data_IF_028131802122
#
_entry.id   IF_028131802122
#
_cell.length_a   1.000
_cell.length_b   1.000
_cell.length_c   1.000
_cell.angle_alpha   90.00
_cell.angle_beta   90.00
_cell.angle_gamma   90.00
#
_symmetry.space_group_name_H-M   'P 1'
#
loop_
_entity.id
_entity.type
_entity.pdbx_description
1 polymer ?
#
# COMPACT_ATOMS: atom_id res chain seq x y z
N UNK A 1 27.53 3.49 61.71
CA UNK A 1 26.77 3.09 62.59
C UNK A 1 25.40 3.71 62.94
N UNK A 2 24.11 3.35 62.62
CA UNK A 2 22.83 3.66 62.71
C UNK A 2 21.94 4.86 63.38
N UNK A 3 20.83 5.14 62.94
CA UNK A 3 20.13 6.12 63.25
C UNK A 3 19.96 6.89 64.02
N UNK A 4 19.41 8.06 63.70
CA UNK A 4 17.57 8.40 64.42
C UNK A 4 17.58 9.98 64.54
N UNK A 5 16.70 10.30 63.82
CA UNK A 5 15.55 11.09 64.00
C UNK A 5 14.87 12.00 62.98
N UNK A 6 13.90 11.71 62.82
CA UNK A 6 12.21 12.16 62.99
C UNK A 6 12.55 13.77 62.88
N UNK A 7 11.64 14.63 62.50
CA UNK A 7 10.51 14.52 62.39
C UNK A 7 10.06 16.07 61.48
N UNK A 8 8.65 15.68 61.02
CA UNK A 8 7.62 16.60 60.20
C UNK A 8 7.52 18.26 60.17
N UNK A 9 7.68 19.13 59.55
CA UNK A 9 6.49 20.10 59.69
C UNK A 9 6.20 20.74 58.28
N UNK A 10 4.95 21.07 58.19
CA UNK A 10 4.08 21.76 56.92
C UNK A 10 3.90 22.91 56.54
N UNK A 11 3.58 23.13 55.63
CA UNK A 11 3.07 24.63 54.58
C UNK A 11 3.74 25.86 54.42
N UNK A 12 3.50 26.25 53.34
CA UNK A 12 1.80 26.70 52.84
C UNK A 12 1.92 26.73 51.28
N UNK A 13 0.83 26.78 50.57
CA UNK A 13 0.78 28.00 49.59
C UNK A 13 0.56 27.37 48.55
N UNK A 14 -0.18 27.26 47.44
CA UNK A 14 -1.38 27.71 47.06
C UNK A 14 -2.89 27.07 46.77
N UNK A 15 -3.66 27.56 46.72
CA UNK A 15 -4.90 27.21 46.94
C UNK A 15 -6.26 27.59 45.97
N UNK A 16 -6.83 26.82 45.40
CA UNK A 16 -8.38 26.57 45.07
C UNK A 16 -8.51 27.55 43.68
N UNK A 17 -9.04 27.32 42.43
CA UNK A 17 -10.25 27.46 42.30
C UNK A 17 -10.51 27.10 40.69
N UNK A 18 -11.79 26.03 40.50
CA UNK A 18 -12.77 26.21 39.63
C UNK A 18 -13.22 27.02 39.11
N UNK A 19 -13.86 26.25 37.99
CA UNK A 19 -14.29 27.35 36.69
C UNK A 19 -15.07 25.90 35.77
N UNK A 20 -16.48 25.80 36.22
CA UNK A 20 -17.40 24.52 35.58
C UNK A 20 -18.32 26.12 34.88
N UNK A 21 -18.36 25.75 33.76
CA UNK A 21 -19.62 26.37 32.58
C UNK A 21 -20.10 25.57 31.96
N UNK A 22 -21.48 25.46 32.11
CA UNK A 22 -22.49 25.10 30.93
C UNK A 22 -23.00 26.14 30.50
N UNK A 23 -23.10 26.22 29.38
CA UNK A 23 -24.33 26.43 28.53
C UNK A 23 -24.52 26.62 27.27
N UNK A 24 -25.57 25.25 26.66
CA UNK A 24 -26.49 25.52 25.71
C UNK A 24 -26.25 26.35 24.53
N UNK A 25 -26.20 26.32 23.15
CA UNK A 25 -27.21 26.61 22.33
C UNK A 25 -27.28 25.55 21.00
N UNK A 26 -28.79 25.37 20.77
CA UNK A 26 -29.91 25.14 19.80
C UNK A 26 -29.07 24.58 18.58
N UNK A 27 -29.96 23.73 17.78
CA UNK A 27 -29.96 23.12 16.84
C UNK A 27 -30.00 23.58 15.35
N UNK A 28 -29.99 22.41 14.85
CA UNK A 28 -29.68 22.78 13.18
C UNK A 28 -28.72 21.74 12.41
N UNK A 29 -29.66 20.88 11.38
CA UNK A 29 -29.49 19.48 11.11
C UNK A 29 -28.22 19.23 10.03
N UNK A 30 -27.85 18.38 10.32
CA UNK A 30 -26.91 17.27 9.09
C UNK A 30 -26.67 15.89 9.71
N UNK A 31 -27.38 14.82 9.60
CA UNK A 31 -26.86 13.76 10.00
C UNK A 31 -25.62 13.49 8.99
N UNK A 32 -24.68 13.69 9.62
CA UNK A 32 -23.30 13.01 8.99
C UNK A 32 -22.91 11.47 9.20
N UNK A 33 -22.52 11.15 8.36
CA UNK A 33 -22.35 9.43 8.28
C UNK A 33 -21.08 9.04 9.00
N UNK A 34 -21.22 8.39 10.19
CA UNK A 34 -20.39 7.86 11.55
C UNK A 34 -19.49 7.00 10.29
N UNK A 35 -18.54 7.52 9.17
CA UNK A 35 -17.53 6.78 8.58
C UNK A 35 -16.16 7.12 8.93
N UNK A 36 -15.92 6.51 10.13
CA UNK A 36 -13.97 6.87 10.27
C UNK A 36 -13.65 5.78 11.54
N UNK A 37 -14.09 4.96 11.56
CA UNK A 37 -12.61 3.95 12.28
C UNK A 37 -11.35 4.84 13.16
N UNK A 38 -12.52 5.03 14.24
CA UNK A 38 -10.89 5.97 15.11
C UNK A 38 -9.43 5.07 15.01
N UNK A 39 -8.29 5.35 14.65
CA UNK A 39 -7.25 4.32 14.97
C UNK A 39 -7.52 3.90 16.16
N UNK A 40 -7.45 2.99 16.49
CA UNK A 40 -6.84 2.54 17.99
C UNK A 40 -5.70 2.96 18.23
N UNK A 41 -5.23 3.67 19.78
CA UNK A 41 -4.11 3.60 19.89
C UNK A 41 -4.11 2.96 21.03
N UNK A 42 -2.83 1.59 21.04
CA UNK A 42 -2.59 0.87 22.25
C UNK A 42 -1.97 1.20 23.05
N UNK A 43 -2.05 1.69 24.44
CA UNK A 43 -0.73 2.19 25.59
C UNK A 43 0.18 0.86 25.62
N UNK A 44 0.65 -0.04 24.88
CA UNK A 44 1.63 -0.84 25.36
C UNK A 44 1.57 -2.12 24.02
N UNK A 45 2.40 -2.66 24.46
CA UNK A 45 2.64 -4.33 23.68
C UNK A 45 1.61 -5.48 24.12
N UNK A 46 1.30 -5.24 25.45
CA UNK A 46 0.39 -6.34 26.38
C UNK A 46 -0.71 -6.28 26.10
N UNK A 47 -1.05 -4.91 25.43
CA UNK A 47 -2.52 -4.90 25.40
C UNK A 47 -2.79 -5.47 23.63
N UNK A 48 -2.05 -4.15 22.84
CA UNK A 48 -2.16 -5.19 21.70
C UNK A 48 -1.75 -5.97 21.63
N UNK A 49 -0.91 -7.16 21.85
CA UNK A 49 -0.74 -8.66 21.94
C UNK A 49 -2.06 -9.42 22.01
N UNK A 50 -2.23 -8.79 24.02
CA UNK A 50 -3.65 -9.62 24.19
C UNK A 50 -5.12 -9.50 23.03
N UNK A 51 -5.30 -8.45 22.94
CA UNK A 51 -6.52 -8.20 21.52
C UNK A 51 -6.06 -9.01 20.37
N UNK A 52 -5.32 -8.97 19.85
CA UNK A 52 -5.16 -9.44 18.80
C UNK A 52 -4.22 -11.11 18.90
N UNK A 53 -4.31 -11.61 19.92
CA UNK A 53 -4.07 -13.09 20.22
C UNK A 53 -3.13 -13.67 19.90
N UNK A 54 -1.64 -12.51 20.17
CA UNK A 54 -0.28 -13.13 19.43
C UNK A 54 -0.05 -13.68 20.58
N UNK A 55 0.14 -14.03 21.67
CA UNK A 55 0.29 -15.35 23.01
C UNK A 55 0.16 -16.54 21.99
N UNK A 56 -1.04 -16.68 20.93
CA UNK A 56 -1.40 -17.65 20.80
C UNK A 56 -0.08 -18.03 19.22
N UNK A 57 0.82 -17.52 19.09
CA UNK A 57 1.90 -17.50 17.60
C UNK A 57 2.65 -19.00 18.27
N UNK A 58 2.94 -19.80 17.77
CA UNK A 58 3.56 -20.97 17.97
C UNK A 58 5.23 -20.83 17.46
N UNK A 59 5.81 -20.28 18.43
CA UNK A 59 7.54 -20.39 18.10
C UNK A 59 8.09 -21.35 17.93
N UNK A 60 7.67 -22.64 17.83
CA UNK A 60 8.04 -23.74 17.72
C UNK A 60 7.70 -24.17 16.41
N UNK A 61 6.18 -23.96 15.66
CA UNK A 61 5.95 -23.80 14.86
C UNK A 61 7.71 -23.25 13.81
N UNK A 62 8.32 -22.09 14.00
CA UNK A 62 9.13 -21.46 13.42
C UNK A 62 10.21 -22.24 12.82
N UNK A 63 10.60 -23.43 14.20
CA UNK A 63 10.97 -24.33 13.60
C UNK A 63 10.99 -25.47 13.34
N UNK A 64 9.87 -25.95 13.29
CA UNK A 64 9.42 -27.56 12.88
C UNK A 64 8.80 -27.20 11.39
N UNK A 65 8.33 -26.03 11.03
CA UNK A 65 7.86 -25.59 9.93
C UNK A 65 8.32 -25.17 9.26
N UNK A 66 9.27 -24.38 9.37
CA UNK A 66 9.77 -23.08 8.89
C UNK A 66 11.23 -23.07 9.15
N UNK A 67 12.06 -24.16 9.25
CA UNK A 67 13.04 -24.54 10.22
C UNK A 67 14.40 -24.03 9.05
N UNK A 68 14.12 -24.24 7.58
CA UNK A 68 15.39 -23.77 6.93
C UNK A 68 15.26 -22.43 6.36
N UNK A 69 13.80 -21.64 6.63
CA UNK A 69 13.72 -20.25 5.73
C UNK A 69 14.22 -19.72 7.90
N UNK A 70 14.41 -20.19 8.92
CA UNK A 70 14.40 -19.57 10.17
C UNK A 70 16.07 -19.59 10.01
N UNK A 71 16.41 -21.04 9.93
CA UNK A 71 18.04 -21.03 9.45
C UNK A 71 18.60 -19.56 9.01
N UNK A 72 18.16 -19.87 7.26
CA UNK A 72 18.36 -18.55 6.18
C UNK A 72 18.57 -17.13 6.83
N UNK A 73 17.18 -16.81 7.50
CA UNK A 73 16.45 -15.51 8.36
C UNK A 73 17.93 -15.21 9.49
N UNK A 74 18.20 -16.28 10.47
CA UNK A 74 19.15 -15.82 12.02
C UNK A 74 20.77 -15.87 11.07
N UNK A 75 20.89 -16.65 10.10
CA UNK A 75 22.24 -16.32 9.17
C UNK A 75 22.21 -15.17 9.12
N UNK A 76 21.54 -13.98 8.29
CA UNK A 76 21.08 -12.70 7.94
C UNK A 76 21.00 -11.61 8.76
N UNK A 77 21.79 -11.10 8.58
CA UNK A 77 21.86 -9.82 9.78
C UNK A 77 20.99 -8.75 9.39
N UNK A 78 20.83 -8.70 8.36
CA UNK A 78 19.33 -8.07 7.53
C UNK A 78 17.82 -8.57 8.03
N UNK A 79 18.03 -9.54 7.51
CA UNK A 79 16.65 -10.46 8.00
C UNK A 79 16.35 -10.52 9.82
N UNK A 80 17.61 -10.45 10.49
CA UNK A 80 17.39 -10.32 11.98
C UNK A 80 17.10 -8.97 12.57
N UNK A 81 17.45 -7.96 11.34
CA UNK A 81 16.87 -6.55 11.94
C UNK A 81 15.44 -6.20 11.47
N UNK A 82 15.04 -6.99 10.17
CA UNK A 82 13.65 -6.55 9.92
C UNK A 82 12.68 -7.48 10.58
N UNK A 83 13.03 -8.91 11.08
CA UNK A 83 11.96 -9.40 12.09
C UNK A 83 11.80 -8.73 13.13
N UNK A 84 12.94 -8.35 14.02
CA UNK A 84 12.77 -7.73 15.04
C UNK A 84 12.12 -5.88 14.84
N UNK A 85 12.43 -5.03 13.77
CA UNK A 85 11.68 -4.46 13.45
C UNK A 85 9.79 -4.14 13.25
N UNK A 86 9.69 -5.74 12.42
CA UNK A 86 8.48 -5.91 11.99
C UNK A 86 7.44 -6.30 13.39
N UNK A 87 8.89 -6.68 14.79
CA UNK A 87 7.98 -7.44 16.06
C UNK A 87 7.87 -6.59 16.64
N UNK A 88 8.23 -5.18 16.82
CA UNK A 88 8.09 -4.04 17.19
C UNK A 88 6.93 -3.00 16.57
N UNK A 89 6.15 -3.21 15.19
CA UNK A 89 5.58 -2.20 14.88
C UNK A 89 4.15 -2.70 15.21
N UNK A 90 4.26 -3.87 15.45
CA UNK A 90 3.12 -4.63 15.67
C UNK A 90 2.04 -4.37 15.00
N UNK A 91 2.19 -4.76 13.74
CA UNK A 91 1.57 -4.74 12.92
C UNK A 91 0.62 -3.39 12.15
N UNK A 92 1.30 -2.03 12.84
CA UNK A 92 1.13 -0.89 12.47
C UNK A 92 1.51 -0.83 10.91
N UNK A 93 0.50 -0.42 9.76
CA UNK A 93 0.73 -0.55 8.32
C UNK A 93 1.89 0.20 7.86
N UNK A 94 2.41 1.95 8.61
CA UNK A 94 3.31 2.83 8.28
C UNK A 94 4.83 2.11 8.62
N UNK A 95 4.62 1.35 9.79
CA UNK A 95 5.88 0.86 10.67
C UNK A 95 6.53 0.00 9.96
N UNK A 96 5.34 -1.13 9.60
CA UNK A 96 5.58 -2.54 8.73
C UNK A 96 6.21 -1.73 7.57
N UNK A 97 5.64 -1.03 6.75
CA UNK A 97 5.65 -0.51 5.21
C UNK A 97 7.78 -0.61 5.53
N UNK A 98 7.98 0.46 6.72
CA UNK A 98 8.80 1.19 6.64
C UNK A 98 10.09 -0.08 6.90
N UNK A 99 9.69 -1.02 7.58
CA UNK A 99 10.44 -1.93 8.12
C UNK A 99 10.69 -2.86 6.73
N UNK A 100 10.01 -3.19 6.13
CA UNK A 100 10.48 -3.76 4.84
C UNK A 100 11.25 -2.66 3.29
N UNK A 101 10.90 -1.33 3.56
CA UNK A 101 11.53 -0.58 2.64
C UNK A 101 12.74 -0.81 3.48
N UNK A 102 13.41 -0.82 4.52
CA UNK A 102 14.64 -0.97 5.33
C UNK A 102 15.20 -2.06 5.30
N UNK A 103 14.83 -3.36 5.44
CA UNK A 103 15.56 -4.31 5.58
C UNK A 103 14.53 -5.43 5.21
N UNK A 104 14.10 -5.67 3.82
CA UNK A 104 13.40 -6.39 2.97
C UNK A 104 14.31 -7.39 2.43
N UNK A 105 14.35 -8.91 2.42
CA UNK A 105 15.64 -8.90 1.81
C UNK A 105 15.13 -11.08 1.37
N UNK A 106 15.74 -11.60 0.15
CA UNK A 106 14.65 -12.67 0.37
C UNK A 106 14.70 -13.77 1.59
N UNK A 107 15.78 -13.86 2.41
CA UNK A 107 15.28 -14.40 3.18
C UNK A 107 14.60 -14.31 4.77
N UNK A 108 13.93 -13.10 4.33
CA UNK A 108 12.84 -12.19 5.53
C UNK A 108 11.45 -12.61 4.28
N UNK A 109 11.42 -12.22 3.35
CA UNK A 109 10.26 -12.78 2.22
C UNK A 109 10.21 -14.39 2.92
N UNK A 110 11.29 -15.12 2.43
CA UNK A 110 10.79 -16.29 2.34
C UNK A 110 10.08 -17.09 3.69
N UNK A 111 11.01 -16.20 4.80
CA UNK A 111 10.47 -16.62 6.18
C UNK A 111 9.22 -16.18 6.65
N UNK A 112 8.80 -14.78 6.02
CA UNK A 112 7.56 -14.02 6.37
C UNK A 112 6.66 -15.30 5.41
N UNK A 113 6.80 -15.11 4.26
CA UNK A 113 5.99 -16.57 3.44
C UNK A 113 5.17 -18.09 4.15
N UNK A 114 6.75 -18.35 4.86
CA UNK A 114 6.67 -19.76 5.20
C UNK A 114 5.93 -19.59 7.44
N UNK A 115 6.67 -18.41 7.60
CA UNK A 115 5.55 -18.38 9.44
C UNK A 115 4.44 -17.64 9.28
N UNK A 116 4.00 -16.61 8.28
CA UNK A 116 2.60 -16.11 8.68
C UNK A 116 1.38 -16.48 7.22
N UNK A 117 2.18 -17.01 5.82
CA UNK A 117 1.06 -17.34 5.31
C UNK A 117 0.81 -18.74 5.29
N UNK A 118 1.95 -19.54 4.78
CA UNK A 118 1.56 -21.09 4.64
C UNK A 118 1.37 -22.15 5.76
N UNK A 119 1.94 -21.34 7.36
CA UNK A 119 2.05 -22.49 8.48
C UNK A 119 1.50 -21.75 9.64
N UNK A 120 0.94 -20.37 9.43
CA UNK A 120 0.04 -19.51 10.60
C UNK A 120 1.24 -19.31 11.60
N UNK A 121 2.44 -19.63 11.66
CA UNK A 121 2.90 -19.71 13.44
C UNK A 121 3.07 -18.76 13.70
N UNK A 122 2.87 -17.19 13.27
CA UNK A 122 2.45 -15.96 13.97
C UNK A 122 0.92 -15.94 13.56
N UNK A 123 -0.03 -15.42 14.73
CA UNK A 123 -1.51 -15.26 14.81
C UNK A 123 -1.16 -13.93 15.13
N UNK A 124 -1.30 -13.06 13.61
CA UNK A 124 -1.43 -11.45 13.46
C UNK A 124 -3.12 -11.36 13.00
N UNK A 125 -3.82 -10.38 13.28
CA UNK A 125 -5.30 -10.12 13.14
C UNK A 125 -5.77 -10.06 12.24
N UNK A 126 -6.33 -11.28 11.64
CA UNK A 126 -6.79 -11.77 10.30
C UNK A 126 -7.66 -10.55 9.64
N UNK A 127 -8.59 -10.27 10.22
CA UNK A 127 -9.55 -9.72 10.43
C UNK A 127 -9.69 -7.63 10.44
N UNK A 128 -8.94 -7.80 9.17
CA UNK A 128 -9.67 -6.38 9.07
C UNK A 128 -11.01 -6.22 8.17
N UNK A 129 -11.82 -5.29 8.30
CA UNK A 129 -12.99 -5.04 7.36
C UNK A 129 -12.62 -4.71 6.33
N UNK A 130 -12.43 -5.84 5.51
CA UNK A 130 -12.16 -5.82 4.11
C UNK A 130 -13.54 -5.42 3.18
N UNK A 131 -15.05 -4.86 4.01
CA UNK A 131 -16.19 -4.81 3.36
C UNK A 131 -16.16 -3.31 2.52
N UNK A 132 -15.59 -2.63 2.55
CA UNK A 132 -15.37 -1.31 2.07
C UNK A 132 -14.42 -1.08 0.68
N UNK A 133 -13.66 -2.29 0.57
CA UNK A 133 -12.86 -2.71 -0.66
C UNK A 133 -14.27 -3.49 -1.91
N UNK A 134 -14.90 -4.09 -1.44
CA UNK A 134 -16.23 -4.63 -2.39
C UNK A 134 -17.29 -3.51 -2.71
N UNK A 135 -16.82 -2.23 -1.73
CA UNK A 135 -17.74 -0.93 -2.48
C UNK A 135 -17.43 -0.77 -3.83
N UNK A 136 -17.79 -0.98 -4.81
CA UNK A 136 -17.27 -1.11 -6.09
C UNK A 136 -17.70 0.98 -6.63
N UNK A 137 -17.56 1.48 -7.98
CA UNK A 137 -18.22 2.32 -8.28
C UNK A 137 -18.99 2.13 -9.54
N UNK A 138 -19.94 2.94 -8.90
CA UNK A 138 -21.30 2.90 -9.95
C UNK A 138 -20.99 3.19 -11.17
N UNK A 139 -19.62 4.29 -11.64
CA UNK A 139 -19.39 5.10 -12.93
C UNK A 139 -18.41 4.13 -13.62
N UNK A 140 -17.96 2.90 -13.19
CA UNK A 140 -17.17 2.10 -13.88
C UNK A 140 -17.50 1.72 -15.41
N UNK A 141 -16.22 1.64 -16.23
CA UNK A 141 -16.67 1.41 -17.88
C UNK A 141 -16.92 0.11 -17.85
N UNK A 142 -18.18 0.23 -18.24
CA UNK A 142 -19.15 -0.98 -18.44
C UNK A 142 -18.64 -1.64 -20.14
N UNK A 143 -17.99 -1.10 -20.53
CA UNK A 143 -17.84 -1.93 -22.21
C UNK A 143 -16.05 -1.27 -22.01
N UNK A 144 -15.54 -2.02 -21.26
CA UNK A 144 -14.09 -1.61 -21.37
C UNK A 144 -13.42 -2.42 -22.40
N UNK A 145 -12.32 -1.70 -23.25
CA UNK A 145 -11.49 -2.32 -24.03
C UNK A 145 -10.35 -2.75 -23.93
N UNK A 146 -9.88 -4.12 -23.54
CA UNK A 146 -8.24 -4.39 -22.60
C UNK A 146 -7.59 -3.93 -23.68
N UNK A 147 -7.62 -3.67 -24.89
CA UNK A 147 -6.50 -2.99 -26.07
C UNK A 147 -5.92 -2.01 -25.96
N UNK A 148 -7.24 -1.50 -25.35
CA UNK A 148 -6.87 0.53 -25.49
C UNK A 148 -5.86 0.83 -23.84
N UNK A 149 -5.55 -0.16 -23.55
CA UNK A 149 -4.47 0.22 -22.02
C UNK A 149 -2.91 -0.06 -22.70
N UNK A 150 -2.42 -1.03 -23.87
CA UNK A 150 -2.06 -1.00 -24.49
C UNK A 150 -0.50 -0.32 -24.91
N UNK A 151 0.79 -0.49 -24.46
CA UNK A 151 2.01 0.06 -24.73
C UNK A 151 1.72 1.13 -23.55
N UNK A 152 2.75 1.93 -23.54
CA UNK A 152 3.42 2.73 -22.20
C UNK A 152 2.59 4.21 -22.13
N UNK A 153 2.13 4.05 -20.94
CA UNK A 153 1.85 5.40 -19.91
C UNK A 153 2.39 5.50 -18.62
N UNK A 154 2.24 7.12 -18.47
CA UNK A 154 2.96 7.78 -17.39
C UNK A 154 1.44 7.97 -16.47
N UNK A 155 1.46 7.98 -14.85
CA UNK A 155 1.11 8.16 -13.96
C UNK A 155 0.91 9.68 -13.98
N UNK A 156 0.03 10.71 -14.02
CA UNK A 156 0.44 12.03 -13.98
C UNK A 156 -0.10 12.61 -12.75
N UNK A 157 -1.32 12.25 -12.26
CA UNK A 157 -1.83 13.03 -11.46
C UNK A 157 -2.36 11.59 -10.09
N UNK A 158 -2.06 11.75 -8.75
CA UNK A 158 -2.42 10.66 -8.32
C UNK A 158 -3.33 11.68 -6.74
N UNK A 159 -4.21 10.71 -6.02
CA UNK A 159 -4.82 10.91 -4.79
C UNK A 159 -4.01 10.69 -3.77
N UNK A 160 -3.49 9.38 -3.43
CA UNK A 160 -2.72 8.84 -1.82
C UNK A 160 -1.28 9.41 -2.03
N UNK A 161 -0.73 10.12 -1.46
CA UNK A 161 0.57 10.34 -1.28
C UNK A 161 1.74 9.23 -0.33
N UNK A 162 0.67 8.15 -0.47
CA UNK A 162 1.54 6.29 0.01
C UNK A 162 2.08 5.71 -1.30
N UNK A 163 0.97 6.11 -2.48
CA UNK A 163 0.97 4.96 -3.43
C UNK A 163 0.78 5.15 -4.99
N UNK A 164 0.29 6.48 -4.96
CA UNK A 164 0.03 7.35 -6.10
C UNK A 164 1.28 8.24 -6.73
N UNK A 165 2.05 8.71 -5.77
CA UNK A 165 2.65 10.09 -5.93
C UNK A 165 4.59 9.81 -6.13
N UNK A 166 4.96 8.96 -6.84
CA UNK A 166 5.74 8.71 -7.09
C UNK A 166 6.85 9.52 -8.37
N UNK A 167 7.77 10.52 -8.14
CA UNK A 167 8.55 10.73 -9.28
C UNK A 167 8.70 9.62 -10.17
N UNK A 168 8.71 10.45 -11.96
CA UNK A 168 9.11 9.27 -13.01
C UNK A 168 7.92 8.13 -12.97
N UNK A 169 6.54 7.94 -12.85
CA UNK A 169 5.78 7.03 -13.11
C UNK A 169 5.76 6.15 -14.24
N UNK A 170 5.93 5.28 -14.39
CA UNK A 170 5.04 4.93 -15.85
C UNK A 170 4.70 3.19 -15.73
N UNK A 171 3.85 2.69 -16.41
CA UNK A 171 3.58 1.22 -16.80
C UNK A 171 3.46 1.04 -18.21
N UNK A 172 3.74 0.08 -18.42
CA UNK A 172 3.46 -0.95 -19.91
C UNK A 172 3.17 -1.54 -19.75
N UNK A 173 1.82 -1.66 -20.63
CA UNK A 173 1.13 -2.87 -20.72
C UNK A 173 1.08 -3.72 -21.90
N UNK A 174 1.47 -4.93 -21.77
CA UNK A 174 1.72 -5.97 -22.76
C UNK A 174 0.50 -6.97 -22.95
N UNK A 175 0.00 -7.81 -23.96
CA UNK A 175 -1.20 -8.92 -23.80
C UNK A 175 -0.21 -9.93 -23.60
N UNK A 176 -0.93 -10.55 -22.22
CA UNK A 176 -0.28 -11.90 -21.91
C UNK A 176 -1.41 -13.28 -22.79
N UNK A 177 -2.33 -12.55 -23.26
CA UNK A 177 -2.90 -13.63 -23.83
C UNK A 177 -3.39 -12.50 -25.53
N UNK A 178 -3.76 -13.33 -26.18
CA UNK A 178 -3.98 -13.57 -27.92
C UNK A 178 -5.51 -12.15 -27.93
N UNK A 179 -6.37 -12.69 -26.54
CA UNK A 179 -7.56 -11.80 -26.77
C UNK A 179 -7.32 -10.19 -25.48
N UNK A 180 -6.03 -10.91 -25.01
CA UNK A 180 -6.26 -9.36 -24.11
C UNK A 180 -7.06 -9.35 -22.77
N UNK A 181 -7.67 -10.50 -22.48
CA UNK A 181 -7.96 -10.70 -21.14
C UNK A 181 -6.99 -10.73 -20.11
N UNK A 182 -5.80 -10.92 -20.26
CA UNK A 182 -4.96 -11.10 -19.12
C UNK A 182 -4.02 -9.90 -19.93
N UNK A 183 -3.28 -9.24 -19.33
CA UNK A 183 -2.44 -8.20 -19.44
C UNK A 183 -0.90 -7.92 -18.18
N UNK A 184 0.00 -8.11 -18.90
CA UNK A 184 1.17 -8.03 -18.36
C UNK A 184 1.87 -6.28 -18.16
N UNK A 185 1.92 -5.97 -16.48
CA UNK A 185 2.08 -4.56 -16.20
C UNK A 185 3.41 -4.50 -16.20
N UNK A 186 4.68 -3.82 -16.86
CA UNK A 186 5.90 -3.85 -16.25
C UNK A 186 5.36 -2.38 -15.57
N UNK A 187 5.91 -2.22 -13.96
CA UNK A 187 6.02 -0.93 -13.49
C UNK A 187 7.34 -0.50 -13.25
N UNK A 188 7.40 0.79 -13.38
CA UNK A 188 8.53 1.83 -13.31
C UNK A 188 8.46 2.90 -12.71
N UNK A 189 9.07 3.41 -11.68
CA UNK A 189 9.03 4.40 -10.78
C UNK A 189 10.44 4.81 -10.14
N UNK A 190 10.56 6.06 -10.03
CA UNK A 190 11.99 6.59 -9.38
C UNK A 190 11.71 7.72 -8.06
N UNK A 191 12.28 7.31 -6.84
CA UNK A 191 12.21 8.36 -5.86
C UNK A 191 13.34 9.44 -5.78
N UNK A 192 13.16 10.72 -5.64
CA UNK A 192 14.65 11.54 -5.19
C UNK A 192 14.66 11.49 -3.74
N UNK A 193 15.85 11.42 -3.52
CA UNK A 193 16.57 11.72 -2.20
C UNK A 193 16.71 13.42 -2.32
N UNK A 194 16.13 14.04 -1.04
CA UNK A 194 16.20 15.36 -1.19
C UNK A 194 17.81 15.78 -0.93
N UNK A 195 17.61 17.12 -1.45
CA UNK A 195 18.78 17.51 -1.61
C UNK A 195 19.64 17.69 -0.39
N UNK A 196 18.93 18.35 0.79
CA UNK A 196 19.32 18.56 2.37
C UNK A 196 20.11 16.72 3.13
N UNK A 197 19.39 15.99 1.93
CA UNK A 197 20.32 14.47 2.47
C UNK A 197 20.86 14.17 1.78
N UNK A 198 21.58 14.81 1.01
CA UNK A 198 22.44 14.45 -0.06
C UNK A 198 21.97 14.36 -1.46
N UNK A 199 20.80 14.66 -2.18
CA UNK A 199 20.72 14.12 -3.20
C UNK A 199 20.62 12.96 -3.63
N UNK A 200 20.16 12.78 -5.14
CA UNK A 200 20.12 11.36 -5.43
C UNK A 200 18.80 10.97 -5.66
N UNK A 201 18.44 9.88 -6.77
CA UNK A 201 17.20 9.28 -6.56
C UNK A 201 17.39 7.56 -6.21
N UNK A 202 16.21 6.48 -6.09
CA UNK A 202 16.28 5.23 -6.24
C UNK A 202 15.43 5.02 -7.08
N UNK A 203 15.60 3.84 -8.15
CA UNK A 203 14.79 3.34 -8.77
C UNK A 203 13.95 1.89 -8.54
N UNK A 204 13.13 1.59 -9.23
CA UNK A 204 12.50 0.33 -8.92
C UNK A 204 11.82 -0.27 -10.40
N UNK A 205 11.94 -1.13 -10.71
CA UNK A 205 11.28 -2.28 -12.30
C UNK A 205 10.21 -3.27 -11.50
N UNK A 206 9.46 -3.48 -11.33
CA UNK A 206 8.46 -4.27 -11.50
C UNK A 206 7.57 -5.07 -12.34
N UNK A 207 6.88 -6.26 -12.07
CA UNK A 207 5.76 -6.29 -13.28
C UNK A 207 5.19 -7.13 -12.11
N UNK A 208 3.62 -6.74 -12.67
CA UNK A 208 2.18 -6.81 -12.56
C UNK A 208 1.57 -8.08 -13.51
N UNK A 209 1.08 -8.93 -13.25
CA UNK A 209 0.15 -9.97 -13.86
C UNK A 209 -1.56 -9.31 -13.52
N UNK A 210 -2.09 -9.06 -14.65
CA UNK A 210 -3.45 -8.26 -14.28
C UNK A 210 -4.59 -9.34 -14.95
N UNK A 211 -5.65 -9.75 -14.81
CA UNK A 211 -6.79 -10.33 -15.01
C UNK A 211 -8.02 -9.38 -15.36
N UNK A 212 -8.51 -8.66 -16.23
CA UNK A 212 -9.01 -8.13 -17.45
C UNK A 212 -10.91 -8.95 -16.71
N UNK A 213 -11.73 -8.72 -15.72
CA UNK A 213 -12.48 -9.10 -15.59
C UNK A 213 -13.83 -8.35 -16.37
N UNK A 214 -13.58 -7.28 -16.99
CA UNK A 214 -14.56 -6.29 -17.75
C UNK A 214 -15.12 -7.35 -18.91
N UNK A 215 -14.08 -8.18 -19.35
CA UNK A 215 -13.73 -9.53 -20.95
C UNK A 215 -14.15 -10.36 -20.23
N UNK A 216 -14.27 -10.85 -19.02
CA UNK A 216 -14.16 -12.41 -18.97
C UNK A 216 -16.35 -12.65 -18.88
N UNK A 217 -16.54 -14.39 -19.45
CA UNK A 217 -17.69 -14.54 -19.64
C UNK A 217 -17.86 -15.75 -19.20
N UNK A 218 -19.36 -16.06 -18.36
CA UNK A 218 -19.77 -17.36 -18.05
C UNK A 218 -18.66 -18.08 -17.28
N UNK A 219 -18.31 -19.30 -17.21
CA UNK A 219 -17.48 -19.96 -16.79
C UNK A 219 -15.64 -19.19 -16.46
N UNK A 220 -15.32 -18.50 -17.27
CA UNK A 220 -14.31 -17.41 -16.54
C UNK A 220 -13.77 -17.01 -15.85
N UNK A 221 -15.44 -16.00 -15.87
CA UNK A 221 -15.75 -15.12 -14.52
C UNK A 221 -16.11 -15.80 -13.90
N UNK A 222 -16.54 -17.20 -13.32
CA UNK A 222 -16.65 -18.02 -12.50
C UNK A 222 -15.18 -18.62 -11.75
N UNK A 223 -14.43 -19.10 -12.80
CA UNK A 223 -12.88 -19.32 -12.45
C UNK A 223 -12.29 -18.01 -11.86
N UNK A 224 -12.24 -16.90 -12.41
CA UNK A 224 -11.47 -16.11 -11.58
C UNK A 224 -11.95 -15.33 -10.71
N UNK A 225 -13.86 -15.77 -10.42
CA UNK A 225 -14.05 -15.42 -8.78
C UNK A 225 -13.40 -16.43 -7.77
N UNK A 226 -13.32 -18.10 -7.78
CA UNK A 226 -13.10 -18.50 -7.44
C UNK A 226 -11.36 -18.24 -7.11
N UNK A 227 -10.38 -18.04 -7.76
CA UNK A 227 -9.19 -17.95 -7.63
C UNK A 227 -8.75 -17.21 -6.33
N UNK A 228 -9.99 -16.14 -6.31
CA UNK A 228 -9.98 -15.78 -4.78
C UNK A 228 -10.41 -16.57 -3.74
N UNK A 229 -9.38 -17.60 -3.23
CA UNK A 229 -10.13 -18.44 -2.52
C UNK A 229 -10.01 -17.81 -1.35
N UNK A 230 -10.64 -16.68 -0.70
CA UNK A 230 -10.55 -16.01 0.16
C UNK A 230 -12.10 -15.23 0.72
N UNK A 231 -12.45 -16.19 1.94
CA UNK A 231 -13.56 -16.17 2.47
C UNK A 231 -13.60 -14.28 2.66
N UNK A 232 -12.51 -14.10 3.01
CA UNK A 232 -12.65 -12.47 3.34
C UNK A 232 -13.38 -11.38 2.36
N UNK A 233 -13.30 -11.31 0.62
CA UNK A 233 -13.61 -11.01 -0.18
C UNK A 233 -15.55 -11.66 -0.78
N UNK A 234 -16.07 -10.75 -0.85
CA UNK A 234 -17.44 -11.52 -0.98
C UNK A 234 -17.57 -11.72 -2.45
N UNK A 235 -18.21 -12.38 -2.95
CA UNK A 235 -17.78 -12.85 -4.54
C UNK A 235 -19.14 -11.86 -4.84
N UNK A 236 -19.13 -11.16 -4.60
CA UNK A 236 -20.41 -10.07 -5.30
C UNK A 236 -19.23 -9.20 -5.86
N UNK A 237 -17.99 -9.51 -7.23
CA UNK A 237 -17.35 -8.71 -8.37
C UNK A 237 -18.67 -8.08 -8.67
N UNK A 238 -19.10 -7.01 -8.11
CA UNK A 238 -20.03 -6.25 -8.56
C UNK A 238 -19.15 -4.68 -9.02
N UNK A 239 -18.75 -5.12 -10.68
CA UNK A 239 -18.41 -3.73 -11.22
C UNK A 239 -17.08 -3.53 -11.27
N UNK A 240 -16.01 -4.48 -10.84
CA UNK A 240 -14.20 -3.65 -11.16
C UNK A 240 -14.30 -4.14 -12.40
N UNK A 241 -13.01 -3.55 -12.98
CA UNK A 241 -12.60 -4.06 -14.34
C UNK A 241 -11.36 -5.02 -14.55
N UNK A 242 -10.37 -4.85 -13.20
CA UNK A 242 -9.45 -5.79 -13.37
C UNK A 242 -9.12 -5.97 -12.12
N UNK A 243 -8.39 -6.96 -11.79
CA UNK A 243 -7.27 -7.32 -10.28
C UNK A 243 -6.12 -8.12 -10.92
N UNK A 244 -5.28 -7.59 -10.02
CA UNK A 244 -4.05 -8.09 -9.64
C UNK A 244 -4.14 -8.86 -8.43
N UNK A 245 -2.93 -9.86 -8.41
CA UNK A 245 -2.42 -10.04 -6.97
C UNK A 245 -1.38 -10.97 -6.84
N UNK A 246 -0.68 -11.32 -5.77
CA UNK A 246 0.90 -11.84 -5.57
C UNK A 246 1.35 -11.54 -4.47
N UNK A 247 2.74 -12.19 -4.42
CA UNK A 247 2.84 -11.67 -3.01
C UNK A 247 4.44 -10.48 -2.72
N UNK A 248 3.87 -9.51 -1.86
CA UNK A 248 5.33 -8.46 -1.95
C UNK A 248 5.28 -9.02 -0.19
N UNK A 249 7.06 -8.52 -0.17
CA UNK A 249 7.67 -9.05 1.16
C UNK A 249 7.32 -10.50 1.09
N UNK A 250 7.06 -11.72 0.45
CA UNK A 250 6.76 -13.00 0.95
C UNK A 250 5.33 -12.53 1.67
N UNK A 251 4.28 -11.57 1.45
CA UNK A 251 3.23 -11.66 1.82
C UNK A 251 2.13 -11.58 1.00
N UNK A 252 1.21 -12.26 0.99
CA UNK A 252 -0.13 -11.93 -0.36
C UNK A 252 -0.55 -10.54 -0.55
N UNK A 253 -0.91 -10.06 -1.60
CA UNK A 253 -1.65 -9.21 -1.69
C UNK A 253 -2.86 -8.90 -2.90
N UNK A 254 -3.62 -8.18 -2.75
CA UNK A 254 -4.67 -8.43 -3.39
C UNK A 254 -4.64 -6.63 -4.15
N UNK A 255 -4.88 -6.63 -5.54
CA UNK A 255 -5.68 -5.29 -5.89
C UNK A 255 -6.81 -5.56 -6.80
N UNK A 256 -7.95 -4.58 -6.60
CA UNK A 256 -9.08 -4.70 -7.35
C UNK A 256 -9.05 -3.03 -8.24
N UNK A 257 -8.75 -3.16 -9.80
CA UNK A 257 -8.79 -2.27 -10.71
C UNK A 257 -10.26 -1.37 -10.75
N UNK A 258 -10.28 -0.29 -11.03
CA UNK A 258 -11.67 0.22 -11.72
C UNK A 258 -11.02 1.44 -12.57
N UNK A 259 -11.67 1.17 -13.62
CA UNK A 259 -11.42 2.38 -14.69
C UNK A 259 -12.81 3.34 -14.78
N UNK A 260 -12.85 4.75 -14.12
CA UNK A 260 -13.96 5.24 -13.85
C UNK A 260 -14.06 6.19 -14.97
N UNK A 261 -13.03 6.79 -15.64
CA UNK A 261 -13.47 7.33 -17.32
C UNK A 261 -11.91 6.93 -18.60
N UNK A 262 -12.77 7.73 -19.39
CA UNK A 262 -11.42 7.61 -20.33
C UNK A 262 -11.81 7.92 -21.73
N UNK A 263 -10.99 8.29 -22.40
CA UNK A 263 -10.71 9.04 -23.73
C UNK A 263 -9.93 8.30 -24.79
N UNK A 264 -10.06 7.99 -26.01
CA UNK A 264 -9.59 7.56 -26.63
C UNK A 264 -8.31 8.47 -27.86
N UNK A 265 -8.80 9.77 -27.65
CA UNK A 265 -7.80 10.69 -28.64
C UNK A 265 -8.33 10.92 -29.88
N UNK A 266 -9.47 10.09 -30.29
CA UNK A 266 -9.73 10.29 -31.39
C UNK A 266 -10.47 12.04 -31.81
N UNK A 267 -10.67 12.30 -30.30
CA UNK A 267 -11.69 13.78 -30.39
C UNK A 267 -11.09 14.71 -30.23
N UNK A 268 -11.59 15.66 -29.46
CA UNK A 268 -11.23 16.77 -28.72
C UNK A 268 -10.42 16.60 -27.44
N UNK A 269 -10.74 15.69 -26.98
CA UNK A 269 -10.35 15.03 -25.57
C UNK A 269 -9.12 13.93 -25.59
N UNK A 270 -8.12 14.73 -25.62
CA UNK A 270 -6.78 13.61 -25.65
C UNK A 270 -6.85 12.45 -24.91
N UNK A 271 -6.14 11.14 -25.26
CA UNK A 271 -6.06 10.40 -24.54
C UNK A 271 -5.81 10.08 -23.22
N UNK A 272 -6.19 9.33 -22.50
CA UNK A 272 -6.24 9.28 -20.68
C UNK A 272 -7.44 7.68 -20.38
N UNK A 273 -6.28 8.00 -18.99
CA UNK A 273 -7.62 6.75 -17.98
C UNK A 273 -7.26 7.32 -16.69
N UNK A 274 -8.59 7.40 -16.35
CA UNK A 274 -8.78 7.54 -14.33
C UNK A 274 -8.78 6.26 -14.26
N UNK A 275 -8.24 5.85 -13.09
CA UNK A 275 -8.12 4.47 -12.33
C UNK A 275 -8.30 4.61 -10.95
N UNK A 276 -9.41 4.28 -10.55
CA UNK A 276 -9.06 4.27 -8.81
C UNK A 276 -8.74 2.44 -8.54
N UNK A 277 -8.02 2.43 -7.54
CA UNK A 277 -8.13 0.84 -7.15
C UNK A 277 -8.51 0.96 -5.64
N UNK A 278 -8.19 -0.66 -5.07
CA UNK A 278 -8.62 -0.63 -3.60
C UNK A 278 -7.65 -2.32 -3.87
N UNK A 279 -6.93 -2.26 -2.43
CA UNK A 279 -5.97 -3.20 -2.04
C UNK A 279 -5.81 -4.15 -0.58
N UNK A 280 -5.42 -4.89 -0.26
CA UNK A 280 -5.48 -5.54 0.82
C UNK A 280 -4.16 -6.17 0.89
N UNK A 281 -3.52 -5.83 1.91
CA UNK A 281 -2.48 -7.20 2.35
C UNK A 281 -2.35 -7.23 3.68
N UNK A 282 -1.85 -8.16 4.28
CA UNK A 282 -1.99 -8.43 6.17
C UNK A 282 -1.77 -6.84 6.63
N UNK A 283 -1.34 -6.22 6.54
CA UNK A 283 -0.69 -4.72 7.13
C UNK A 283 -2.44 -4.28 6.88
N UNK A 284 -3.10 -4.01 5.74
CA UNK A 284 -4.39 -3.68 6.26
C UNK A 284 -4.96 -2.97 4.80
N UNK A 285 -5.78 -2.56 4.56
CA UNK A 285 -6.27 -1.56 3.15
C UNK A 285 -5.99 -0.70 2.46
N UNK A 286 -5.66 -0.39 1.45
CA UNK A 286 -5.52 0.57 1.06
C UNK A 286 -6.39 0.78 -0.55
N UNK A 287 -6.20 2.39 -0.46
CA UNK A 287 -6.77 2.78 -1.78
C UNK A 287 -5.88 3.87 -2.36
N UNK A 288 -6.82 4.24 -3.69
CA UNK A 288 -6.14 5.34 -4.30
C UNK A 288 -6.89 5.60 -5.22
N UNK A 289 -6.21 6.63 -6.46
CA UNK A 289 -6.48 6.86 -7.35
C UNK A 289 -5.65 7.41 -8.52
N UNK A 290 -5.51 7.73 -9.92
CA UNK A 290 -4.29 8.19 -10.61
C UNK A 290 -5.13 7.99 -12.01
N UNK A 291 -4.40 9.29 -12.52
CA UNK A 291 -4.72 9.43 -14.07
C UNK A 291 -3.36 9.36 -14.96
N UNK A 292 -3.68 8.21 -15.63
CA UNK A 292 -3.00 7.85 -16.81
C UNK A 292 -2.74 8.94 -17.95
N UNK A 293 -1.96 9.02 -18.90
CA UNK A 293 -1.67 9.64 -19.59
C UNK A 293 -0.64 8.96 -20.68
N UNK A 294 -0.62 9.27 -22.37
CA UNK A 294 0.12 8.85 -22.90
C UNK A 294 1.33 9.85 -23.12
N UNK A 295 1.53 11.33 -22.61
CA UNK A 295 2.46 11.92 -21.67
C UNK A 295 2.42 12.21 -20.43
N UNK A 296 3.66 12.42 -20.25
CA UNK A 296 4.77 12.88 -18.62
C UNK A 296 3.96 13.96 -18.10
N UNK A 297 3.24 14.90 -18.57
CA UNK A 297 1.75 15.56 -18.09
C UNK A 297 1.11 15.36 -18.80
N UNK A 298 -0.23 15.10 -17.77
CA UNK A 298 -1.63 15.33 -18.82
C UNK A 298 -1.95 16.53 -19.42
N UNK A 299 -2.56 16.46 -20.73
CA UNK A 299 -2.72 17.79 -21.50
C UNK A 299 -3.76 18.28 -21.25
N UNK A 300 -4.00 19.64 -20.75
CA UNK A 300 -4.40 20.52 -20.52
C UNK A 300 -6.14 20.25 -20.66
N UNK A 301 -6.24 19.98 -22.31
CA UNK A 301 -7.24 19.87 -22.79
C UNK A 301 -8.57 18.22 -21.92
N UNK A 302 -7.74 17.82 -21.47
CA UNK A 302 -8.03 16.01 -21.09
C UNK A 302 -8.97 16.60 -19.44
N UNK A 303 -8.25 17.64 -18.68
CA UNK A 303 -8.56 17.87 -17.50
C UNK A 303 -10.03 18.26 -17.09
N UNK A 304 -10.88 18.80 -18.20
CA UNK A 304 -12.36 18.62 -17.72
C UNK A 304 -13.22 17.41 -17.88
N UNK A 305 -12.48 16.57 -18.87
CA UNK A 305 -13.37 15.15 -18.85
C UNK A 305 -12.79 14.28 -17.61
N UNK A 306 -11.36 14.66 -17.58
CA UNK A 306 -11.09 13.63 -16.09
C UNK A 306 -11.55 14.17 -14.87
N UNK A 307 -12.04 15.53 -14.50
CA UNK A 307 -12.49 16.19 -13.48
C UNK A 307 -14.05 15.69 -13.74
N UNK A 308 -15.00 15.74 -14.62
CA UNK A 308 -16.58 15.00 -14.69
C UNK A 308 -16.18 13.53 -14.35
N UNK A 309 -15.34 12.93 -14.87
CA UNK A 309 -15.19 11.38 -14.42
C UNK A 309 -14.91 11.12 -13.15
N UNK A 310 -14.00 12.09 -12.20
CA UNK A 310 -13.72 11.62 -10.71
C UNK A 310 -14.82 12.57 -9.67
N UNK A 311 -15.43 13.66 -10.22
CA UNK A 311 -16.82 13.74 -9.34
C UNK A 311 -17.90 13.01 -9.41
N UNK A 312 -18.34 12.30 -10.90
CA UNK A 312 -19.56 11.31 -11.31
C UNK A 312 -19.02 9.97 -9.99
N UNK A 313 -17.86 9.81 -10.15
CA UNK A 313 -17.30 8.69 -8.94
C UNK A 313 -17.03 9.04 -7.47
N UNK A 314 -17.23 10.22 -7.31
CA UNK A 314 -17.71 10.93 -5.57
C UNK A 314 -16.10 10.89 -5.48
N UNK A 315 -15.16 10.96 -6.33
CA UNK A 315 -13.62 11.74 -5.94
C UNK A 315 -13.67 13.14 -6.16
N UNK A 316 -12.60 13.95 -5.20
CA UNK A 316 -12.48 15.32 -5.51
C UNK A 316 -10.97 15.30 -6.13
N UNK A 317 -11.49 16.07 -7.26
CA UNK A 317 -10.34 16.35 -8.05
C UNK A 317 -9.15 17.22 -7.55
N UNK A 318 -9.53 18.28 -6.20
CA UNK A 318 -8.86 19.33 -5.91
C UNK A 318 -7.80 18.45 -4.74
N UNK A 319 -8.05 17.34 -4.49
CA UNK A 319 -6.70 16.45 -3.66
C UNK A 319 -5.75 16.03 -4.59
N UNK A 320 -5.99 15.74 -5.69
CA UNK A 320 -5.26 15.02 -6.77
C UNK A 320 -4.08 16.05 -6.93
N UNK A 321 -2.82 15.16 -6.72
CA UNK A 321 -1.41 16.05 -6.75
C UNK A 321 -0.92 15.72 -8.51
N UNK A 322 -0.53 16.54 -8.68
CA UNK A 322 0.51 16.50 -10.09
C UNK A 322 1.61 15.74 -10.10
N UNK A 323 1.85 14.59 -10.46
CA UNK A 323 2.96 13.91 -10.34
C UNK A 323 4.36 14.60 -11.01
N UNK A 324 5.45 14.56 -10.96
CA UNK A 324 6.93 14.90 -11.52
C UNK A 324 7.15 14.30 -12.29
N UNK A 325 6.73 14.27 -13.42
CA UNK A 325 7.49 13.13 -14.47
C UNK A 325 8.80 13.45 -15.50
N UNK A 326 9.58 14.82 -14.46
CA UNK A 326 10.87 15.34 -15.35
C UNK A 326 11.89 13.91 -15.16
N UNK A 327 11.59 13.59 -14.46
CA UNK A 327 12.83 12.13 -13.82
C UNK A 327 14.19 12.62 -13.57
N UNK A 328 14.49 12.03 -12.30
CA UNK A 328 15.87 12.43 -12.30
C UNK A 328 17.50 11.56 -12.89
N UNK A 329 17.88 12.75 -13.05
CA UNK A 329 19.28 12.01 -14.45
C UNK A 329 20.48 11.14 -13.15
N UNK A 330 21.35 9.99 -13.99
CA UNK A 330 22.23 10.03 -13.16
C UNK A 330 21.95 8.45 -13.16
N UNK A 331 23.20 7.98 -11.79
CA UNK A 331 23.05 6.40 -11.83
C UNK A 331 22.29 6.33 -10.07
N UNK A 332 21.28 5.48 -10.39
CA UNK A 332 20.25 4.97 -8.85
C UNK A 332 20.88 4.92 -7.54
N UNK A 333 21.32 5.37 -6.94
CA UNK A 333 20.67 4.80 -5.25
C UNK A 333 20.77 3.63 -4.85
N UNK A 334 20.32 2.93 -5.33
CA UNK A 334 20.50 1.08 -5.24
C UNK A 334 21.02 0.46 -6.60
N UNK A 335 22.20 1.07 -7.10
CA UNK A 335 22.72 0.15 -8.18
C UNK A 335 23.47 -0.89 -7.32
N UNK A 336 22.87 -2.40 -7.69
CA UNK A 336 23.36 -3.68 -7.23
C UNK A 336 24.92 -3.82 -7.40
N UNK A 337 25.25 -3.37 -8.64
CA UNK A 337 26.56 -4.09 -9.07
C UNK A 337 28.04 -2.43 -8.56
N UNK A 338 27.41 -1.74 -8.05
CA UNK A 338 28.19 -0.27 -7.48
C UNK A 338 28.96 -1.28 -5.66
N UNK A 339 27.75 -1.55 -5.54
CA UNK A 339 27.94 -1.53 -3.86
C UNK A 339 27.20 -0.45 -3.47
N UNK A 340 26.32 0.49 -4.14
CA UNK A 340 25.82 1.71 -3.58
C UNK A 340 23.98 0.91 -3.67
N UNK A 341 23.90 -0.12 -3.85
CA UNK A 341 22.19 -0.85 -3.31
C UNK A 341 21.89 0.13 -1.86
N UNK A 342 21.34 -0.36 -1.42
CA UNK A 342 20.99 -0.85 -0.24
C UNK A 342 21.88 -2.24 -0.01
N UNK A 343 23.41 -2.38 -0.13
CA UNK A 343 24.40 -2.98 0.16
C UNK A 343 24.09 -3.37 1.44
N UNK A 344 24.54 -4.63 2.11
CA UNK A 344 24.35 -5.14 3.52
C UNK A 344 25.38 -4.23 4.51
N UNK A 345 25.89 -3.28 4.03
CA UNK A 345 26.80 -2.32 4.77
C UNK A 345 26.28 -0.69 4.95
N UNK A 346 25.27 -0.06 3.84
CA UNK A 346 24.76 1.17 4.24
C UNK A 346 23.74 1.65 4.40
N UNK A 347 23.46 2.24 5.42
CA UNK A 347 21.85 3.19 5.84
C UNK A 347 21.28 4.30 5.06
N UNK A 348 20.18 4.20 4.73
CA UNK A 348 19.44 5.33 3.91
C UNK A 348 18.52 6.15 4.65
N UNK A 349 18.33 7.19 5.17
CA UNK A 349 17.32 8.20 5.39
C UNK A 349 16.73 8.18 3.91
N UNK A 350 15.34 7.72 4.28
CA UNK A 350 14.94 7.52 3.11
C UNK A 350 13.66 8.36 3.55
N UNK A 351 13.60 10.12 2.64
CA UNK A 351 12.66 11.09 3.21
C UNK A 351 11.67 10.71 2.63
N UNK A 352 10.90 10.36 3.63
CA UNK A 352 9.50 10.00 3.58
C UNK A 352 8.64 11.45 3.30
N UNK A 353 8.17 11.74 2.15
CA UNK A 353 7.39 12.68 1.85
C UNK A 353 6.15 12.66 3.23
N UNK A 354 5.22 13.64 3.08
CA UNK A 354 4.36 14.20 3.76
C UNK A 354 3.18 12.49 3.31
N UNK A 355 3.21 11.71 2.76
CA UNK A 355 2.46 10.30 3.20
C UNK A 355 3.04 9.14 4.07
N UNK A 356 4.03 9.04 4.08
CA UNK A 356 4.76 7.49 4.41
C UNK A 356 5.38 6.84 3.79
N UNK A 357 5.87 6.10 4.28
CA UNK A 357 7.12 4.97 3.83
C UNK A 357 6.25 4.26 2.94
N UNK A 358 7.78 3.51 1.77
CA UNK A 358 6.84 3.07 0.17
C UNK A 358 6.90 1.78 0.52
N UNK A 359 5.66 0.51 0.07
CA UNK A 359 5.80 -0.96 0.15
C UNK A 359 6.88 -1.30 -0.94
N UNK A 360 7.26 0.08 -1.92
CA UNK A 360 8.16 -0.69 -3.38
C UNK A 360 9.16 -0.24 -3.62
N UNK A 361 9.68 0.43 -2.55
CA UNK A 361 11.47 0.44 -2.99
C UNK A 361 12.67 -0.76 -2.78
N UNK A 362 12.07 -2.21 -2.67
CA UNK A 362 13.58 -3.15 -2.34
C UNK A 362 14.08 -3.11 -3.02
N UNK A 363 15.42 -3.29 -3.52
CA UNK A 363 15.80 -3.47 -4.81
C UNK A 363 15.94 -5.27 -4.61
N UNK A 364 15.81 -5.43 -5.93
CA UNK A 364 15.50 -6.99 -6.61
C UNK A 364 14.51 -7.88 -6.30
N UNK A 365 13.36 -7.09 -5.40
CA UNK A 365 11.93 -7.74 -5.41
C UNK A 365 11.22 -7.46 -6.77
N UNK A 366 10.90 -9.07 -7.26
CA UNK A 366 10.46 -9.40 -8.55
C UNK A 366 8.75 -9.85 -7.79
N UNK A 367 7.16 -9.48 -7.84
CA UNK A 367 6.40 -9.91 -7.19
C UNK A 367 6.24 -11.19 -8.21
N UNK A 368 6.13 -12.14 -6.97
CA UNK A 368 5.52 -13.73 -7.58
C UNK A 368 4.13 -13.58 -7.81
N UNK A 369 3.38 -13.94 -9.17
CA UNK A 369 2.11 -13.81 -9.59
C UNK A 369 2.05 -15.01 -9.75
N UNK A 370 0.88 -15.73 -9.23
CA UNK A 370 0.37 -17.04 -9.37
C UNK A 370 -0.19 -16.97 -11.07
N UNK A 371 0.52 -18.03 -11.13
CA UNK A 371 -0.09 -17.80 -13.14
C UNK A 371 -1.14 -18.84 -12.73
#
# INVERSE_FOLDING_TARGET
NNNGSKMSFQSTAAAFALGLVLSTSTMFGAQQPAFADTPKSYDGFAEYAKENQMEKSDVGCFINKCGDQTKALFSNPRGIKGVSCLGRCKGEQSCCTRCFAEFSSPDLDNWLSCAIEENECVKAPKNIDNSAENAGYSTVVRNFDPKSLLGKWYKTYGLDPNYDLFDCQSNIFTPANDDASELDMDIFLRIRRPESAGGGYWENDLKEHMIVDAVLKGDQKSQAESVIDDSRFSNEIADRTMHTQGKMYGLEFYENWFILGESDGKGAVPEFKLVAFKGHTLQGNYEGSFVYSKEKVLPEAAIPAVREAAAKAGLDWDQYTQIDNTCPVGEPLNDSNKGTGTSTSEWIDLVVGPGGVIDWISPGWRGEYKK
#
